data_IF_220995677052
#
_entry.id   IF_220995677052
#
_cell.length_a   1.000
_cell.length_b   1.000
_cell.length_c   1.000
_cell.angle_alpha   90.00
_cell.angle_beta   90.00
_cell.angle_gamma   90.00
#
_symmetry.space_group_name_H-M   'P 1'
#
loop_
_entity.id
_entity.type
_entity.pdbx_description
1 polymer ?
#
# COMPACT_ATOMS: atom_id res chain seq x y z
N UNK A 1 -7.17 -12.67 13.78
CA UNK A 1 -6.14 -12.02 12.45
C UNK A 1 -6.87 -10.79 12.33
N UNK A 2 -6.46 -9.56 11.39
CA UNK A 2 -7.17 -7.94 11.51
C UNK A 2 -6.77 -7.83 10.10
N UNK A 3 -7.82 -6.94 9.45
CA UNK A 3 -7.99 -6.48 8.42
C UNK A 3 -7.11 -5.25 8.09
N UNK A 4 -6.19 -5.26 7.57
CA UNK A 4 -5.05 -4.03 7.15
C UNK A 4 -5.22 -3.01 5.88
N UNK A 5 -6.25 -3.34 5.12
CA UNK A 5 -6.38 -2.99 4.18
C UNK A 5 -7.16 -1.52 4.13
N UNK A 6 -6.58 -0.56 4.06
CA UNK A 6 -6.96 0.64 4.48
C UNK A 6 -8.11 1.20 3.82
N UNK A 7 -8.28 0.80 2.25
CA UNK A 7 -9.70 0.95 2.19
C UNK A 7 -10.88 0.42 2.16
N UNK A 8 -10.71 -0.49 3.00
CA UNK A 8 -11.63 -1.37 3.61
C UNK A 8 -12.54 -0.86 4.73
N UNK A 9 -14.00 -0.64 4.33
CA UNK A 9 -14.51 0.24 5.37
C UNK A 9 -14.31 -0.54 7.28
N UNK A 10 -13.63 -2.13 7.46
CA UNK A 10 -13.85 -2.70 8.49
C UNK A 10 -12.13 -3.05 8.89
N UNK A 11 -11.38 -1.60 8.33
CA UNK A 11 -10.08 -1.61 8.24
C UNK A 11 -10.05 -1.86 9.97
N UNK A 12 -8.64 -2.32 10.57
CA UNK A 12 -8.73 -2.56 11.94
C UNK A 12 -9.24 -3.05 12.58
N UNK A 13 -10.49 -4.05 11.97
CA UNK A 13 -10.82 -4.76 12.81
C UNK A 13 -10.38 -6.16 13.14
N UNK A 14 -10.68 -7.04 14.27
CA UNK A 14 -10.17 -8.28 14.02
C UNK A 14 -11.14 -9.51 14.40
N UNK A 15 -10.82 -10.11 14.27
CA UNK A 15 -11.93 -11.45 13.39
C UNK A 15 -11.14 -12.87 13.54
N UNK A 16 -12.19 -14.03 13.89
CA UNK A 16 -11.50 -15.02 14.07
C UNK A 16 -10.99 -16.09 12.94
N UNK A 17 -10.12 -16.39 13.05
CA UNK A 17 -9.91 -16.95 11.75
C UNK A 17 -10.17 -18.53 11.70
N UNK A 18 -10.50 -18.70 10.77
CA UNK A 18 -10.93 -20.42 10.44
C UNK A 18 -10.18 -21.34 9.36
N UNK A 19 -10.07 -20.78 8.01
CA UNK A 19 -9.00 -21.37 7.17
C UNK A 19 -8.61 -20.27 6.40
N UNK A 20 -7.64 -20.46 5.20
CA UNK A 20 -6.76 -20.18 3.94
C UNK A 20 -7.06 -21.44 2.63
N UNK A 21 -8.10 -20.61 1.64
CA UNK A 21 -8.20 -21.53 0.60
C UNK A 21 -7.89 -20.89 -0.38
N UNK A 22 -7.23 -21.67 -1.22
CA UNK A 22 -6.55 -21.01 -2.80
C UNK A 22 -7.92 -21.13 -3.19
N UNK A 23 -8.76 -19.18 -3.69
CA UNK A 23 -9.37 -19.36 -4.63
C UNK A 23 -8.90 -19.09 -6.56
N UNK A 24 -10.04 -18.96 -6.85
CA UNK A 24 -9.59 -18.53 -8.47
C UNK A 24 -9.02 -17.21 -8.68
N UNK A 25 -9.56 -16.41 -7.46
CA UNK A 25 -8.61 -15.27 -7.78
C UNK A 25 -7.15 -14.90 -6.72
N UNK A 26 -7.10 -16.17 -6.23
CA UNK A 26 -5.28 -16.33 -5.19
C UNK A 26 -6.39 -16.40 -4.19
N UNK A 27 -5.06 -16.58 -3.14
CA UNK A 27 -5.49 -16.68 -1.66
C UNK A 27 -6.40 -15.80 -0.53
N UNK A 28 -7.32 -16.81 -0.29
CA UNK A 28 -8.73 -16.29 0.26
C UNK A 28 -8.75 -16.36 2.13
N UNK A 29 -9.27 -16.18 3.12
CA UNK A 29 -8.98 -16.34 3.99
C UNK A 29 -10.34 -16.29 4.79
N UNK A 30 -10.65 -17.28 5.43
CA UNK A 30 -12.31 -17.32 5.86
C UNK A 30 -12.38 -17.18 7.21
N UNK A 31 -13.23 -16.09 8.03
CA UNK A 31 -13.14 -15.77 8.92
C UNK A 31 -14.37 -16.09 9.50
N UNK A 32 -14.80 -16.15 11.30
CA UNK A 32 -15.96 -15.08 11.53
C UNK A 32 -15.89 -13.79 12.48
N UNK A 33 -17.03 -13.27 12.05
CA UNK A 33 -17.10 -11.72 13.00
C UNK A 33 -17.60 -11.38 14.12
N UNK A 34 -17.67 -10.24 14.99
CA UNK A 34 -18.08 -9.90 16.17
C UNK A 34 -19.30 -10.80 16.30
N UNK A 35 -20.16 -11.47 15.45
CA UNK A 35 -21.34 -12.26 15.52
C UNK A 35 -21.68 -13.45 14.74
N UNK A 36 -20.53 -13.71 15.05
CA UNK A 36 -20.19 -15.00 14.11
C UNK A 36 -20.86 -15.67 13.29
N UNK A 37 -20.98 -14.37 12.20
CA UNK A 37 -21.03 -14.57 10.64
C UNK A 37 -19.91 -15.08 10.23
N UNK A 38 -19.79 -16.00 8.95
CA UNK A 38 -19.11 -16.23 8.20
C UNK A 38 -18.72 -15.07 7.51
N UNK A 39 -17.40 -14.89 6.55
CA UNK A 39 -16.84 -13.66 6.47
C UNK A 39 -15.80 -14.27 5.00
N UNK A 40 -15.40 -13.56 3.81
CA UNK A 40 -13.93 -13.71 3.23
C UNK A 40 -13.21 -12.76 3.02
N UNK A 41 -12.09 -12.61 3.54
CA UNK A 41 -11.35 -11.60 2.60
C UNK A 41 -9.92 -12.12 1.68
N UNK A 42 -9.34 -11.11 0.98
CA UNK A 42 -8.35 -11.44 0.18
C UNK A 42 -6.92 -11.42 1.58
N UNK A 43 -6.30 -13.00 0.98
CA UNK A 43 -5.12 -12.67 2.19
C UNK A 43 -4.31 -11.75 2.30
N UNK A 44 -4.26 -10.80 1.10
CA UNK A 44 -3.43 -9.55 1.29
C UNK A 44 -3.90 -8.41 1.71
N UNK A 45 -5.02 -8.37 2.02
CA UNK A 45 -5.55 -7.40 3.04
C UNK A 45 -5.91 -7.61 4.46
N UNK A 46 -4.90 -8.80 4.78
CA UNK A 46 -4.78 -9.29 6.06
C UNK A 46 -3.34 -9.32 6.81
N UNK A 47 -3.65 -9.27 8.17
CA UNK A 47 -2.28 -9.51 9.03
C UNK A 47 -1.48 -10.30 9.19
N UNK A 48 -2.14 -11.06 8.18
CA UNK A 48 -1.53 -12.88 8.01
C UNK A 48 -0.67 -12.56 6.54
N UNK A 49 -0.94 -11.97 5.74
CA UNK A 49 -0.26 -11.52 4.45
C UNK A 49 1.15 -11.56 5.02
N UNK A 50 1.89 -12.75 3.82
CA UNK A 50 3.38 -12.63 3.89
C UNK A 50 3.90 -11.28 3.77
N UNK A 51 5.02 -10.75 4.41
CA UNK A 51 5.70 -9.45 4.00
C UNK A 51 5.89 -9.58 2.37
N UNK A 52 5.68 -8.91 1.84
CA UNK A 52 6.08 -8.91 0.25
C UNK A 52 8.12 -9.22 0.23
N UNK A 53 8.88 -9.99 -1.04
CA UNK A 53 9.51 -10.13 -1.08
C UNK A 53 10.93 -8.79 -0.88
N UNK A 54 10.10 -7.68 -1.91
CA UNK A 54 10.80 -6.77 -1.70
C UNK A 54 10.85 -5.68 -0.49
N UNK A 55 9.80 -5.31 0.18
CA UNK A 55 9.36 -5.03 0.94
C UNK A 55 10.42 -5.23 2.20
N UNK A 56 10.64 -6.47 2.43
CA UNK A 56 11.43 -7.40 3.42
C UNK A 56 12.63 -7.23 3.07
N UNK A 57 13.52 -6.94 1.79
CA UNK A 57 14.31 -7.03 1.37
C UNK A 57 14.98 -5.12 1.27
N UNK A 58 13.68 -4.70 1.36
CA UNK A 58 14.39 -2.76 1.36
C UNK A 58 14.18 -2.57 2.82
N UNK A 59 14.13 -3.21 3.56
CA UNK A 59 13.64 -2.89 4.83
C UNK A 59 13.35 -0.85 4.94
N UNK A 60 13.98 -0.72 6.32
CA UNK A 60 13.72 1.09 6.32
C UNK A 60 14.36 1.56 5.29
N UNK A 61 15.00 0.90 4.31
CA UNK A 61 16.05 1.85 3.14
C UNK A 61 15.56 1.77 1.80
N UNK A 62 14.68 1.44 1.25
CA UNK A 62 13.19 1.75 0.42
C UNK A 62 11.74 2.37 0.80
N UNK A 63 12.42 3.40 0.69
CA UNK A 63 11.03 4.15 1.57
C UNK A 63 9.99 4.37 0.03
N UNK A 64 10.61 4.10 -1.04
CA UNK A 64 9.85 4.25 -2.54
C UNK A 64 9.70 3.47 -3.63
N UNK A 65 9.01 2.75 -4.40
CA UNK A 65 8.90 1.67 -5.47
C UNK A 65 9.64 2.53 -6.59
N UNK A 66 10.08 1.81 -7.66
CA UNK A 66 10.26 2.44 -8.83
C UNK A 66 10.03 3.35 -9.53
N UNK A 67 8.42 3.29 -9.30
CA UNK A 67 7.36 4.43 -9.70
C UNK A 67 7.58 5.36 -9.42
N UNK A 68 7.35 5.47 -8.02
CA UNK A 68 7.46 6.62 -6.90
C UNK A 68 8.87 7.24 -7.25
N UNK A 69 9.99 6.93 -7.69
CA UNK A 69 11.16 7.35 -7.78
C UNK A 69 10.96 8.26 -9.17
N UNK A 70 10.43 7.59 -9.69
CA UNK A 70 10.82 8.31 -11.48
C UNK A 70 9.39 9.48 -11.15
N UNK A 71 8.19 8.98 -10.67
CA UNK A 71 7.48 10.86 -10.13
C UNK A 71 8.29 11.46 -9.91
N UNK A 72 8.84 11.35 -9.04
CA UNK A 72 9.35 12.15 -7.84
C UNK A 72 10.55 12.76 -8.97
N UNK A 73 11.33 12.14 -9.39
CA UNK A 73 12.27 12.29 -10.67
C UNK A 73 11.54 13.86 -11.16
N UNK A 74 10.03 13.62 -12.07
CA UNK A 74 9.68 14.36 -12.84
C UNK A 74 9.33 15.81 -11.80
N UNK A 75 8.87 15.39 -10.95
CA UNK A 75 8.56 16.84 -10.16
C UNK A 75 9.96 17.77 -9.66
N UNK A 76 11.25 16.86 -9.31
CA UNK A 76 12.12 17.84 -9.31
C UNK A 76 12.59 18.59 -10.26
N UNK A 77 12.28 17.60 -11.67
CA UNK A 77 12.78 18.35 -12.22
C UNK A 77 12.20 19.59 -13.49
N UNK A 78 10.68 19.77 -12.95
CA UNK A 78 9.63 20.86 -12.88
C UNK A 78 10.42 22.11 -11.87
N UNK A 79 10.46 21.49 -10.80
CA UNK A 79 10.98 22.47 -9.57
C UNK A 79 12.01 23.69 -10.22
N UNK A 80 13.19 22.66 -10.66
CA UNK A 80 14.30 23.03 -11.22
C UNK A 80 14.03 23.98 -12.26
N UNK A 81 13.61 23.64 -12.94
CA UNK A 81 12.84 24.47 -14.30
C UNK A 81 12.26 25.35 -14.41
N UNK A 82 11.15 25.84 -13.38
CA UNK A 82 10.32 26.72 -12.55
C UNK A 82 11.49 28.03 -12.33
N UNK A 83 12.32 27.40 -11.10
CA UNK A 83 13.20 27.92 -10.56
C UNK A 83 14.21 29.03 -11.42
N UNK A 84 14.54 28.70 -12.62
CA UNK A 84 15.58 29.04 -13.45
C UNK A 84 15.05 30.37 -14.23
N UNK A 85 13.54 30.36 -14.55
CA UNK A 85 12.48 31.44 -15.14
C UNK A 85 12.17 32.56 -14.18
N UNK A 86 12.46 32.61 -12.79
CA UNK A 86 12.13 33.50 -11.85
C UNK A 86 13.45 34.81 -11.80
N UNK A 87 14.23 35.06 -11.93
CA UNK A 87 15.42 36.27 -12.26
C UNK A 87 15.57 36.79 -13.68
N UNK A 88 14.81 37.77 -13.92
CA UNK A 88 15.53 38.66 -15.07
C UNK A 88 13.71 39.19 -15.78
N UNK A 89 13.62 40.45 -15.37
CA UNK A 89 13.24 41.49 -16.33
C UNK A 89 12.83 42.42 -15.10
N UNK A 90 14.49 43.19 -15.25
CA UNK A 90 13.93 44.99 -14.77
C UNK A 90 14.56 45.43 -15.89
N UNK A 91 13.72 45.99 -16.91
CA UNK A 91 14.02 46.59 -17.80
C UNK A 91 13.58 47.98 -17.13
N UNK A 92 15.09 49.10 -18.12
CA UNK A 92 15.34 50.43 -17.76
C UNK A 92 13.81 51.15 -18.15
#
# INVERSE_FOLDING_TARGET
MRLIHPFHPRCGEAFEFLERLNSWRGDVVLVLDGQGRRCSFPLEWTDMALVDAFVAAAGEGCPYRTGDLVELADLVAGLLSGSRHGVGEMTP
#
